data_IF_496883554137
#
_entry.id   IF_496883554137
#
_cell.length_a   1.000
_cell.length_b   1.000
_cell.length_c   1.000
_cell.angle_alpha   90.00
_cell.angle_beta   90.00
_cell.angle_gamma   90.00
#
_symmetry.space_group_name_H-M   'P 1'
#
loop_
_entity.id
_entity.type
_entity.pdbx_description
1 polymer ?
#
# COMPACT_ATOMS: atom_id res chain seq x y z
N UNK A 1 8.38 13.65 14.00
CA UNK A 1 8.72 12.51 14.01
C UNK A 1 8.21 11.45 14.55
N UNK A 2 7.55 10.06 14.22
CA UNK A 2 7.28 9.12 15.45
C UNK A 2 8.29 8.15 15.72
N UNK A 3 8.46 8.42 16.60
CA UNK A 3 9.31 7.20 17.94
C UNK A 3 9.26 6.30 17.64
N UNK A 4 10.23 5.25 16.85
CA UNK A 4 9.26 3.93 17.15
C UNK A 4 10.32 3.47 18.18
N UNK A 5 9.75 2.36 19.08
CA UNK A 5 10.37 1.78 20.04
C UNK A 5 11.99 0.63 19.35
N UNK A 6 12.62 1.27 20.36
CA UNK A 6 13.96 0.41 19.74
C UNK A 6 13.56 -1.51 20.00
N UNK A 7 14.19 -1.86 19.19
CA UNK A 7 13.60 -3.58 19.12
C UNK A 7 12.51 -3.66 18.60
N UNK A 8 11.69 -2.99 18.05
CA UNK A 8 10.82 -3.24 17.25
C UNK A 8 10.82 -3.47 15.84
N UNK A 9 9.44 -4.42 15.53
CA UNK A 9 9.66 -5.04 14.07
C UNK A 9 8.13 -4.63 13.77
N UNK A 10 8.16 -4.46 12.11
CA UNK A 10 6.92 -4.45 11.68
C UNK A 10 6.04 -5.99 11.71
N UNK A 11 4.92 -5.44 11.70
CA UNK A 11 3.98 -6.70 10.99
C UNK A 11 2.82 -5.94 10.46
N UNK A 12 2.72 -6.49 9.10
CA UNK A 12 1.90 -5.99 7.98
C UNK A 12 0.34 -6.49 8.44
N UNK A 13 -0.50 -5.97 8.67
CA UNK A 13 -2.07 -5.72 8.88
C UNK A 13 -2.65 -6.22 7.74
N UNK A 14 -2.89 -4.63 6.95
CA UNK A 14 -3.44 -4.81 5.34
C UNK A 14 -2.30 -4.29 4.06
N UNK A 15 -2.51 -4.33 2.89
CA UNK A 15 -1.97 -3.34 2.00
C UNK A 15 -2.73 -3.41 1.18
N UNK A 16 -3.16 -2.18 0.38
CA UNK A 16 -3.87 -2.14 -0.80
C UNK A 16 -3.00 -1.25 -2.01
N UNK A 17 -3.26 -1.43 -3.22
CA UNK A 17 -2.71 -0.69 -4.65
C UNK A 17 -4.11 -0.12 -4.83
N UNK A 18 -4.56 1.00 -5.35
CA UNK A 18 -5.34 1.56 -6.36
C UNK A 18 -5.87 2.61 -6.14
N UNK A 19 -7.23 2.93 -6.42
CA UNK A 19 -7.91 4.17 -6.36
C UNK A 19 -9.17 3.50 -5.54
N UNK A 20 -9.12 3.34 -4.13
CA UNK A 20 -9.91 2.88 -3.25
C UNK A 20 -11.21 3.89 -2.97
N UNK A 21 -10.65 5.16 -2.88
CA UNK A 21 -11.58 6.24 -2.44
C UNK A 21 -11.81 7.45 -3.13
N UNK A 22 -13.03 8.62 -3.48
CA UNK A 22 -12.98 9.75 -3.80
C UNK A 22 -11.75 10.82 -2.77
N UNK A 23 -11.11 10.91 -3.61
CA UNK A 23 -10.36 12.24 -3.14
C UNK A 23 -10.75 13.20 -3.03
N UNK A 24 -10.16 14.32 -1.98
CA UNK A 24 -10.39 15.68 -1.78
C UNK A 24 -10.89 16.92 -2.83
N UNK A 25 -9.92 16.57 -3.24
CA UNK A 25 -9.74 17.38 -5.32
C UNK A 25 -10.38 16.75 -6.25
N UNK A 26 -10.91 15.58 -6.40
CA UNK A 26 -11.86 15.14 -7.23
C UNK A 26 -13.27 14.67 -7.58
N UNK A 27 -14.34 15.02 -7.64
CA UNK A 27 -15.38 15.46 -7.47
C UNK A 27 -16.62 14.54 -7.82
N UNK A 28 -16.07 14.58 -8.97
CA UNK A 28 -16.88 13.32 -9.93
C UNK A 28 -16.32 12.11 -9.92
N UNK A 29 -17.53 10.97 -9.14
CA UNK A 29 -17.07 9.61 -9.14
C UNK A 29 -16.44 8.94 -10.88
N UNK A 30 -15.13 8.98 -10.98
CA UNK A 30 -14.89 8.22 -11.99
C UNK A 30 -15.22 6.76 -11.94
N UNK A 31 -16.19 6.17 -13.01
CA UNK A 31 -16.59 4.79 -12.79
C UNK A 31 -15.83 3.87 -12.34
N UNK A 32 -14.41 4.13 -11.80
CA UNK A 32 -13.75 3.10 -11.42
C UNK A 32 -13.31 3.21 -10.21
N UNK A 33 -14.01 4.16 -9.22
CA UNK A 33 -13.84 4.37 -7.78
C UNK A 33 -13.86 2.32 -7.17
N UNK A 34 -13.28 2.40 -6.64
CA UNK A 34 -13.04 1.33 -5.98
C UNK A 34 -12.20 0.18 -6.06
N UNK A 35 -11.52 0.80 -7.48
CA UNK A 35 -10.60 -0.54 -7.65
C UNK A 35 -8.95 -0.36 -7.20
N UNK A 36 -9.09 -1.78 -6.80
CA UNK A 36 -8.06 -2.21 -5.35
C UNK A 36 -7.32 -3.33 -5.41
N UNK A 37 -6.21 -3.74 -5.36
CA UNK A 37 -5.36 -5.10 -5.36
C UNK A 37 -4.95 -5.39 -3.95
N UNK A 38 -5.03 -6.15 -3.54
CA UNK A 38 -4.37 -6.60 -2.30
C UNK A 38 -2.97 -7.25 -2.80
N UNK A 39 -2.24 -6.25 -1.75
CA UNK A 39 -0.96 -6.30 -2.28
C UNK A 39 -0.43 -6.80 -0.69
N UNK A 40 -1.04 -7.02 0.25
CA UNK A 40 -0.08 -7.67 1.24
C UNK A 40 0.72 -8.62 1.46
N UNK A 41 0.76 -9.28 0.57
CA UNK A 41 1.67 -10.78 0.55
C UNK A 41 3.11 -10.25 0.00
N UNK A 42 3.08 -8.99 -0.99
CA UNK A 42 4.19 -8.91 -1.50
C UNK A 42 4.39 -7.51 -0.12
N UNK A 43 4.25 -7.04 0.55
CA UNK A 43 5.05 -5.73 1.45
C UNK A 43 4.56 -6.96 2.85
N UNK A 44 3.92 -7.91 3.08
CA UNK A 44 4.49 -8.87 4.21
C UNK A 44 5.81 -9.66 4.02
N UNK A 45 6.08 -10.20 3.16
CA UNK A 45 7.00 -10.68 3.02
C UNK A 45 8.44 -9.86 2.79
N UNK A 46 8.32 -8.30 2.50
CA UNK A 46 9.27 -7.37 2.49
C UNK A 46 10.08 -6.62 3.43
N UNK A 47 8.67 -6.60 4.57
CA UNK A 47 8.76 -5.64 5.60
C UNK A 47 8.80 -6.25 6.86
N UNK A 48 7.43 -7.65 6.78
CA UNK A 48 7.04 -7.89 8.54
C UNK A 48 8.34 -8.50 9.01
N UNK A 49 8.54 -8.76 10.56
CA UNK A 49 9.74 -8.72 10.98
C UNK A 49 11.36 -8.16 10.78
N UNK A 50 11.13 -6.85 9.94
CA UNK A 50 12.36 -5.66 10.11
C UNK A 50 11.80 -4.87 11.15
N UNK A 51 12.55 -4.13 11.47
CA UNK A 51 12.63 -2.76 12.22
C UNK A 51 12.66 -1.35 11.05
N UNK A 52 12.82 -1.75 10.11
CA UNK A 52 12.27 -0.69 8.93
C UNK A 52 12.08 -1.54 7.63
N UNK A 53 11.58 -0.98 6.87
CA UNK A 53 11.12 -0.85 5.94
C UNK A 53 10.72 0.16 4.66
N UNK A 54 11.18 -0.02 3.27
CA UNK A 54 11.47 1.12 2.42
C UNK A 54 10.15 0.84 1.36
N UNK A 55 9.37 1.73 1.24
CA UNK A 55 8.04 1.48 0.54
C UNK A 55 8.70 1.92 -1.06
N UNK A 56 9.43 2.70 -1.48
CA UNK A 56 9.98 3.47 -2.45
C UNK A 56 10.48 2.06 -3.47
N UNK A 57 11.23 1.17 -2.89
CA UNK A 57 11.80 -0.27 -3.56
C UNK A 57 10.97 -1.01 -4.05
N UNK A 58 9.54 -1.30 -3.38
CA UNK A 58 8.53 -1.88 -3.94
C UNK A 58 7.90 -1.35 -5.27
N UNK A 59 8.93 -1.99 -6.01
CA UNK A 59 8.72 -1.32 -7.57
C UNK A 59 7.78 -1.37 -8.03
N UNK A 60 7.22 -0.21 -8.19
CA UNK A 60 6.22 0.06 -9.29
C UNK A 60 5.49 -1.10 -10.46
N UNK A 61 6.32 -2.12 -10.68
CA UNK A 61 6.58 -3.38 -11.76
C UNK A 61 5.73 -4.49 -10.99
N UNK A 62 6.22 -4.98 -9.28
CA UNK A 62 5.65 -5.81 -8.53
C UNK A 62 4.05 -5.71 -8.17
N UNK A 63 3.70 -4.07 -8.30
CA UNK A 63 2.96 -3.88 -7.89
C UNK A 63 1.61 -3.62 -9.27
N UNK A 64 1.88 -2.94 -10.15
CA UNK A 64 1.69 -2.72 -11.35
C UNK A 64 1.18 -3.90 -12.14
N UNK A 65 2.02 -5.34 -12.01
CA UNK A 65 1.44 -6.68 -12.35
C UNK A 65 0.52 -7.05 -11.93
N UNK A 66 0.40 -7.35 -10.12
CA UNK A 66 -1.01 -7.43 -9.64
C UNK A 66 -1.74 -6.59 -9.70
N UNK A 67 -1.84 -5.08 -10.46
CA UNK A 67 -2.85 -4.09 -11.16
C UNK A 67 -3.37 -4.40 -12.38
N UNK A 68 -3.72 -5.28 -13.10
CA UNK A 68 -4.20 -5.73 -14.67
C UNK A 68 -5.42 -4.92 -14.66
N UNK A 69 -6.13 -5.38 -13.91
CA UNK A 69 -7.89 -4.85 -13.36
C UNK A 69 -8.09 -3.95 -13.40
N UNK A 70 -7.41 -2.32 -13.03
CA UNK A 70 -7.09 -0.89 -12.80
C UNK A 70 -6.80 -0.31 -14.10
N UNK A 71 -6.98 0.82 -14.64
CA UNK A 71 -7.01 1.50 -15.92
C UNK A 71 -5.78 2.32 -15.68
N UNK A 72 -5.12 2.18 -16.44
CA UNK A 72 -3.07 3.05 -15.75
C UNK A 72 -3.39 4.11 -15.85
N UNK A 73 -4.82 5.11 -16.62
CA UNK A 73 -4.91 6.53 -16.04
C UNK A 73 -5.15 6.70 -14.55
N UNK A 74 -6.01 6.15 -14.20
CA UNK A 74 -6.21 6.45 -12.37
C UNK A 74 -4.69 6.87 -11.61
N UNK A 75 -5.01 7.92 -11.28
CA UNK A 75 -3.92 8.21 -10.10
C UNK A 75 -3.61 6.94 -9.18
N UNK A 76 -2.93 5.91 -8.86
CA UNK A 76 -3.37 4.87 -7.97
C UNK A 76 -2.25 5.48 -6.75
N UNK A 77 -2.81 5.25 -5.50
CA UNK A 77 -2.39 5.19 -4.40
C UNK A 77 -1.79 3.82 -3.27
N UNK A 78 -0.85 3.89 -3.25
CA UNK A 78 -0.67 2.66 -1.87
C UNK A 78 -1.56 3.38 -0.72
N UNK A 79 -2.28 2.12 0.08
CA UNK A 79 -3.03 2.23 1.02
C UNK A 79 -2.10 1.08 2.14
N UNK A 80 -1.81 1.66 3.57
CA UNK A 80 -1.16 0.44 4.29
C UNK A 80 -1.55 0.63 5.83
N UNK A 81 -1.94 -0.69 6.34
CA UNK A 81 -1.71 -0.26 7.74
C UNK A 81 -0.62 -1.79 8.06
N UNK A 82 -0.22 -1.47 9.48
CA UNK A 82 0.84 -2.20 9.91
C UNK A 82 0.64 -1.82 11.54
N UNK A 83 1.48 -2.82 12.26
CA UNK A 83 1.71 -2.72 13.70
C UNK A 83 3.61 -2.84 13.88
N UNK A 84 3.79 -2.02 15.05
CA UNK A 84 5.12 -2.50 15.56
C UNK A 84 5.10 -3.22 17.13
N UNK A 85 5.62 -4.56 16.82
CA UNK A 85 5.72 -5.40 18.21
C UNK A 85 6.71 -5.01 19.10
N UNK A 86 6.38 -5.14 19.78
CA UNK A 86 7.99 -5.66 20.61
C UNK A 86 8.37 -7.25 21.13
#
# INVERSE_FOLDING_TARGET
MPHFPVDSVILMNSAEYGRMEVGRCIRKPDEFLGCTNDVLPILDRRCSGKQKCNFLLITHDDIEAANENCLEILMKYLKVDYTCLQ
#
